data_IF_209643580151
#
_entry.id   IF_209643580151
#
_cell.length_a   1.000
_cell.length_b   1.000
_cell.length_c   1.000
_cell.angle_alpha   90.00
_cell.angle_beta   90.00
_cell.angle_gamma   90.00
#
_symmetry.space_group_name_H-M   'P 1'
#
loop_
_entity.id
_entity.type
_entity.pdbx_description
1 polymer ?
#
# COMPACT_ATOMS: atom_id res chain seq x y z
N UNK A 1 0.08 -11.99 -28.74
CA UNK A 1 -0.13 -10.90 -27.78
C UNK A 1 -1.82 -10.76 -27.61
N UNK A 2 -2.14 -10.35 -26.46
CA UNK A 2 -3.47 -10.34 -26.57
C UNK A 2 -3.66 -9.60 -25.31
N UNK A 3 -4.86 -8.24 -25.37
CA UNK A 3 -5.08 -7.62 -24.22
C UNK A 3 -6.05 -8.03 -23.66
N UNK A 4 -6.43 -8.23 -22.20
CA UNK A 4 -7.29 -8.35 -21.38
C UNK A 4 -7.65 -7.08 -20.77
N UNK A 5 -8.99 -6.66 -20.28
CA UNK A 5 -9.75 -6.04 -19.48
C UNK A 5 -10.45 -6.89 -18.38
N UNK A 6 -10.12 -7.47 -17.61
CA UNK A 6 -10.78 -7.74 -16.39
C UNK A 6 -11.12 -7.11 -15.45
N UNK A 7 -13.00 -7.01 -14.90
CA UNK A 7 -13.15 -6.15 -13.58
C UNK A 7 -14.31 -6.91 -12.66
N UNK A 8 -14.45 -6.60 -11.77
CA UNK A 8 -15.23 -7.53 -10.95
C UNK A 8 -14.67 -8.77 -10.45
N UNK A 9 -14.02 -8.70 -9.26
CA UNK A 9 -12.84 -9.60 -9.22
C UNK A 9 -12.42 -10.58 -10.60
N UNK A 10 -12.40 -10.97 -11.43
CA UNK A 10 -12.49 -11.57 -12.87
C UNK A 10 -13.54 -12.11 -13.40
N UNK A 11 -14.99 -11.73 -12.92
CA UNK A 11 -15.58 -12.65 -13.25
C UNK A 11 -16.50 -11.70 -15.12
N UNK A 12 -15.76 -10.36 -15.36
CA UNK A 12 -16.10 -9.96 -16.50
C UNK A 12 -14.84 -9.34 -17.14
N UNK A 13 -14.67 -9.87 -18.22
CA UNK A 13 -13.79 -9.36 -19.04
C UNK A 13 -13.40 -9.08 -20.31
N UNK A 14 -13.16 -8.59 -21.05
CA UNK A 14 -13.02 -7.91 -22.38
C UNK A 14 -11.65 -8.09 -22.84
N UNK A 15 -11.70 -8.92 -23.95
CA UNK A 15 -10.50 -9.02 -25.14
C UNK A 15 -10.47 -7.76 -25.95
N UNK A 16 -9.60 -6.86 -26.33
CA UNK A 16 -9.53 -5.66 -27.16
C UNK A 16 -9.11 -6.47 -28.15
N UNK A 17 -10.33 -6.12 -29.45
CA UNK A 17 -10.14 -6.98 -31.18
C UNK A 17 -9.02 -6.45 -32.17
N UNK A 18 -7.98 -5.53 -31.77
CA UNK A 18 -6.84 -5.08 -32.31
C UNK A 18 -5.79 -4.70 -31.57
N UNK A 19 -4.24 -5.70 -31.75
CA UNK A 19 -3.33 -4.82 -30.42
C UNK A 19 -3.20 -3.33 -31.26
N UNK A 20 -2.75 -2.46 -30.06
CA UNK A 20 -2.11 -1.00 -30.75
C UNK A 20 -0.90 -1.06 -31.30
N UNK A 21 -0.01 -0.24 -32.30
CA UNK A 21 0.63 -0.41 -32.98
C UNK A 21 1.94 -0.63 -31.90
N UNK A 22 1.83 0.67 -30.63
CA UNK A 22 2.86 0.29 -29.54
C UNK A 22 1.87 1.02 -28.12
N UNK A 23 2.44 0.36 -27.27
CA UNK A 23 2.17 0.81 -25.87
C UNK A 23 3.41 1.58 -24.98
N UNK A 24 3.02 2.24 -24.27
CA UNK A 24 4.23 2.69 -23.28
C UNK A 24 3.87 2.91 -21.30
N UNK A 25 4.16 2.47 -20.95
CA UNK A 25 3.92 2.10 -19.22
C UNK A 25 5.32 3.22 -18.35
N UNK A 26 4.73 4.97 -18.14
CA UNK A 26 5.24 5.42 -17.58
C UNK A 26 5.07 5.26 -15.95
N UNK A 27 6.39 5.75 -15.32
CA UNK A 27 6.22 5.60 -13.93
C UNK A 27 7.36 6.35 -13.45
N UNK A 28 6.97 7.12 -12.41
CA UNK A 28 7.69 8.76 -12.19
C UNK A 28 8.37 7.85 -10.26
N UNK A 29 9.31 8.18 -10.29
CA UNK A 29 9.91 8.65 -8.48
C UNK A 29 9.57 9.93 -7.82
N UNK A 30 9.00 10.09 -6.57
CA UNK A 30 8.66 11.41 -6.37
C UNK A 30 9.65 11.93 -5.44
N UNK A 31 10.86 11.80 -5.75
CA UNK A 31 12.11 12.29 -5.28
C UNK A 31 12.52 13.52 -5.43
N UNK A 32 12.94 14.81 -4.20
CA UNK A 32 13.00 15.53 -4.16
C UNK A 32 14.14 16.17 -4.10
N UNK A 33 14.68 17.06 -4.77
CA UNK A 33 16.09 18.16 -5.21
C UNK A 33 16.48 18.97 -3.93
N UNK A 34 17.00 18.46 -3.41
CA UNK A 34 17.47 19.79 -2.06
C UNK A 34 18.67 20.48 -2.78
N UNK A 35 19.13 21.81 -2.24
CA UNK A 35 20.41 22.69 -2.58
C UNK A 35 20.69 22.77 -1.08
N UNK A 36 22.09 22.33 -0.74
CA UNK A 36 22.48 22.66 0.69
C UNK A 36 23.59 23.23 0.16
N UNK A 37 24.22 24.23 0.62
CA UNK A 37 25.20 25.45 0.18
C UNK A 37 26.44 24.82 0.27
N UNK A 38 26.83 23.91 1.51
CA UNK A 38 28.17 23.53 1.23
C UNK A 38 28.33 21.86 0.54
N UNK A 39 27.29 21.43 0.25
CA UNK A 39 27.10 19.97 -0.41
C UNK A 39 26.58 20.05 -1.81
N UNK A 40 26.32 21.38 -2.30
CA UNK A 40 25.56 20.99 -3.54
C UNK A 40 23.97 20.12 -3.47
N UNK A 41 23.82 19.92 -4.70
CA UNK A 41 22.46 19.62 -5.05
C UNK A 41 22.35 17.93 -4.46
N UNK A 42 21.63 17.79 -3.63
CA UNK A 42 21.05 16.28 -3.14
C UNK A 42 19.72 16.03 -3.26
N UNK A 43 20.04 14.79 -3.92
CA UNK A 43 18.40 14.24 -4.10
C UNK A 43 17.95 12.85 -3.10
N UNK A 44 16.75 13.65 -2.33
CA UNK A 44 16.02 13.16 -1.48
C UNK A 44 15.17 11.85 -2.04
N UNK A 45 15.55 10.64 -1.80
CA UNK A 45 14.48 9.27 -2.36
C UNK A 45 12.71 9.47 -2.01
N UNK A 46 12.03 9.85 -2.76
CA UNK A 46 10.90 9.47 -2.52
C UNK A 46 10.04 8.06 -2.55
N UNK A 47 9.19 8.18 -2.74
CA UNK A 47 8.30 6.55 -2.85
C UNK A 47 7.93 7.02 -4.53
N UNK A 48 7.50 5.59 -4.77
CA UNK A 48 7.25 5.62 -6.53
C UNK A 48 5.60 5.93 -6.73
N UNK A 49 5.61 6.87 -7.86
CA UNK A 49 4.23 7.05 -8.31
C UNK A 49 3.86 6.08 -8.64
N UNK A 50 2.06 6.45 -9.53
CA UNK A 50 1.36 5.32 -9.94
C UNK A 50 1.79 5.29 -11.72
N UNK A 51 2.16 3.87 -12.06
CA UNK A 51 2.03 3.77 -13.23
C UNK A 51 1.28 4.44 -14.23
N UNK A 52 1.42 4.38 -15.27
CA UNK A 52 0.18 4.94 -16.15
C UNK A 52 0.46 4.23 -17.66
N UNK A 53 -0.46 3.94 -18.86
CA UNK A 53 -0.12 3.82 -19.73
C UNK A 53 -1.42 4.27 -20.59
N UNK A 54 -1.09 4.61 -22.10
CA UNK A 54 -2.05 4.65 -22.82
C UNK A 54 -2.06 3.74 -24.14
N UNK A 55 -3.03 3.10 -24.35
CA UNK A 55 -3.54 2.40 -25.22
C UNK A 55 -4.01 3.08 -26.96
N UNK A 56 -3.32 2.73 -27.95
CA UNK A 56 -3.71 3.37 -28.79
C UNK A 56 -4.32 2.78 -29.95
N UNK A 57 -5.64 2.27 -30.45
CA UNK A 57 -6.04 1.14 -31.58
C UNK A 57 -7.58 1.52 -31.70
N UNK A 58 -8.16 0.65 -32.28
CA UNK A 58 -9.10 1.18 -33.30
C UNK A 58 -10.03 -0.57 -32.70
N UNK A 59 -11.71 -0.57 -32.71
CA UNK A 59 -12.45 -1.22 -32.91
C UNK A 59 -13.25 -1.34 -33.97
N UNK A 60 -13.20 -2.60 -34.59
CA UNK A 60 -13.24 -3.15 -35.83
C UNK A 60 -14.93 -2.93 -35.96
N UNK A 61 -15.45 -2.11 -37.28
CA UNK A 61 -16.88 -2.69 -37.61
C UNK A 61 -17.05 -3.35 -38.52
N UNK A 62 -16.26 -4.12 -38.69
CA UNK A 62 -15.85 -5.15 -40.14
C UNK A 62 -15.68 -6.62 -39.02
N UNK A 63 -15.82 -7.73 -39.88
CA UNK A 63 -14.98 -8.49 -39.61
C UNK A 63 -13.79 -9.06 -40.43
N UNK A 64 -12.74 -8.16 -39.78
CA UNK A 64 -11.53 -8.25 -40.42
C UNK A 64 -10.26 -10.00 -39.61
N UNK A 65 -9.48 -9.95 -40.55
CA UNK A 65 -8.85 -11.06 -40.51
C UNK A 65 -7.82 -11.14 -39.18
N UNK A 66 -7.22 -10.27 -39.01
CA UNK A 66 -6.36 -9.65 -38.18
C UNK A 66 -6.93 -9.26 -36.81
N UNK A 67 -7.70 -9.98 -36.93
CA UNK A 67 -8.87 -9.64 -35.40
C UNK A 67 -8.84 -10.40 -34.32
N UNK A 68 -8.66 -10.13 -32.60
CA UNK A 68 -8.52 -10.68 -31.96
C UNK A 68 -9.88 -11.44 -31.18
N UNK A 69 -9.82 -12.46 -31.31
CA UNK A 69 -11.37 -12.96 -30.54
C UNK A 69 -13.12 -12.88 -31.55
N UNK A 70 -14.02 -12.80 -30.55
CA UNK A 70 -15.17 -13.02 -31.32
C UNK A 70 -15.72 -11.19 -31.79
N UNK A 71 -16.66 -11.06 -33.08
CA UNK A 71 -17.02 -9.88 -33.46
C UNK A 71 -17.93 -9.20 -32.30
N UNK A 72 -17.69 -8.14 -31.92
CA UNK A 72 -18.62 -7.45 -31.31
C UNK A 72 -19.08 -6.36 -31.99
N UNK A 73 -20.09 -5.65 -31.68
CA UNK A 73 -20.46 -4.32 -32.33
C UNK A 73 -19.16 -2.99 -31.48
N UNK A 74 -18.42 -2.27 -32.22
CA UNK A 74 -18.03 -1.08 -31.42
C UNK A 74 -18.15 -0.33 -30.77
N UNK A 75 -19.79 0.14 -31.42
CA UNK A 75 -20.26 1.49 -30.30
C UNK A 75 -20.88 0.36 -28.97
N UNK A 76 -21.94 -0.64 -29.42
CA UNK A 76 -22.63 -0.76 -28.21
C UNK A 76 -22.38 -1.88 -27.57
N UNK A 77 -20.83 -2.70 -27.75
CA UNK A 77 -20.20 -3.27 -26.88
C UNK A 77 -18.93 -3.12 -25.99
N UNK A 78 -18.00 -2.46 -27.14
CA UNK A 78 -17.03 -1.85 -26.38
C UNK A 78 -16.74 -0.57 -25.91
N UNK A 79 -17.19 0.87 -26.69
CA UNK A 79 -17.41 1.72 -25.93
C UNK A 79 -18.48 2.08 -25.17
N UNK A 80 -19.55 1.56 -25.00
CA UNK A 80 -21.01 1.08 -24.13
C UNK A 80 -20.03 0.57 -22.96
N UNK A 81 -19.23 -0.66 -22.72
CA UNK A 81 -18.68 -1.17 -21.90
C UNK A 81 -17.70 -0.36 -21.25
N UNK A 82 -16.62 0.47 -22.32
CA UNK A 82 -15.51 1.09 -21.17
C UNK A 82 -15.88 2.48 -21.01
N UNK A 83 -16.99 2.78 -21.52
CA UNK A 83 -17.75 4.47 -20.90
C UNK A 83 -18.38 3.97 -19.36
N UNK A 84 -19.22 2.57 -18.96
CA UNK A 84 -19.70 2.15 -17.82
C UNK A 84 -18.50 1.98 -17.26
N UNK A 85 -17.54 1.23 -17.49
CA UNK A 85 -16.31 1.15 -16.62
C UNK A 85 -15.73 2.53 -16.34
N UNK A 86 -15.39 3.30 -16.76
CA UNK A 86 -15.03 5.01 -16.67
C UNK A 86 -16.22 5.98 -15.86
N UNK A 87 -17.41 5.97 -15.83
CA UNK A 87 -18.38 6.61 -15.19
C UNK A 87 -18.36 6.08 -14.11
N UNK A 88 -18.16 4.76 -13.64
CA UNK A 88 -18.45 3.89 -12.44
C UNK A 88 -17.22 4.05 -11.63
N UNK A 89 -15.98 4.50 -12.62
CA UNK A 89 -14.64 4.69 -11.90
C UNK A 89 -14.47 2.92 -11.10
N UNK A 90 -14.50 2.32 -11.78
CA UNK A 90 -14.86 0.70 -11.38
C UNK A 90 -12.93 0.32 -11.64
N UNK A 91 -12.55 -0.64 -10.72
CA UNK A 91 -10.91 -1.00 -10.67
C UNK A 91 -11.22 -2.19 -11.42
N UNK A 92 -10.60 -2.06 -12.98
CA UNK A 92 -9.87 -2.62 -14.08
C UNK A 92 -8.77 -3.43 -14.08
N UNK A 93 -8.32 -4.43 -14.02
CA UNK A 93 -7.43 -5.85 -14.37
C UNK A 93 -6.87 -5.18 -15.78
N UNK A 94 -5.57 -5.29 -16.08
CA UNK A 94 -4.78 -4.72 -17.64
C UNK A 94 -4.05 -6.02 -17.17
N UNK A 95 -4.56 -7.23 -18.36
CA UNK A 95 -3.06 -8.04 -18.75
C UNK A 95 -2.70 -8.33 -19.95
N UNK A 96 -1.54 -7.73 -20.43
CA UNK A 96 -1.43 -7.94 -21.41
C UNK A 96 -0.30 -9.61 -22.06
N UNK A 97 -1.00 -10.54 -22.33
CA UNK A 97 0.25 -11.17 -22.81
C UNK A 97 1.09 -11.44 -23.31
N UNK A 98 2.59 -11.95 -22.91
CA UNK A 98 3.40 -11.97 -23.90
C UNK A 98 4.47 -10.65 -23.38
N UNK A 99 4.18 -9.97 -22.22
CA UNK A 99 4.62 -8.93 -21.85
C UNK A 99 4.41 -9.00 -20.09
N UNK A 100 4.95 -8.28 -19.38
CA UNK A 100 5.54 -8.35 -17.79
C UNK A 100 4.24 -7.11 -17.15
N UNK A 101 3.13 -6.93 -18.34
CA UNK A 101 2.27 -6.07 -17.88
C UNK A 101 0.83 -6.55 -17.06
N UNK A 102 1.07 -6.66 -16.08
CA UNK A 102 -0.27 -7.45 -14.99
C UNK A 102 -0.01 -6.70 -13.91
N UNK A 103 -1.31 -5.36 -14.11
CA UNK A 103 -1.34 -4.35 -13.13
C UNK A 103 -2.96 -3.97 -12.59
N UNK A 104 -3.47 -4.07 -11.78
CA UNK A 104 -4.64 -3.13 -11.65
C UNK A 104 -4.65 -1.99 -11.77
N UNK A 105 -5.65 -0.81 -12.52
CA UNK A 105 -5.63 0.03 -13.10
C UNK A 105 -7.50 1.33 -12.96
N UNK A 106 -7.36 2.02 -13.23
CA UNK A 106 -8.88 2.55 -13.38
C UNK A 106 -7.93 3.88 -14.93
N UNK A 107 -9.48 4.21 -14.88
CA UNK A 107 -10.12 4.47 -16.50
C UNK A 107 -8.97 5.86 -15.87
N UNK A 108 -8.61 6.79 -16.71
CA UNK A 108 -8.11 8.21 -16.51
C UNK A 108 -9.07 9.25 -17.60
N UNK A 109 -9.08 8.12 -18.97
CA UNK A 109 -9.16 8.57 -19.86
C UNK A 109 -9.69 8.05 -20.85
N UNK A 110 -10.88 8.24 -21.60
CA UNK A 110 -11.27 7.46 -23.11
C UNK A 110 -11.90 8.21 -23.90
N UNK A 111 -11.03 8.57 -25.23
CA UNK A 111 -11.41 9.28 -26.53
C UNK A 111 -11.79 8.37 -27.25
N UNK A 112 -13.01 8.19 -28.22
CA UNK A 112 -13.33 7.72 -29.32
C UNK A 112 -14.17 8.63 -30.27
N UNK A 113 -13.95 7.81 -31.52
CA UNK A 113 -14.17 8.31 -32.89
C UNK A 113 -14.40 7.79 -34.10
N UNK A 114 -14.78 8.41 -35.19
CA UNK A 114 -14.53 7.54 -36.20
C UNK A 114 -14.08 8.84 -37.21
N UNK A 115 -12.73 8.55 -38.26
CA UNK A 115 -12.28 9.31 -39.01
C UNK A 115 -12.55 9.15 -40.34
N UNK A 116 -12.61 8.16 -40.82
CA UNK A 116 -12.58 7.78 -42.13
C UNK A 116 -14.13 7.22 -43.15
N UNK A 117 -14.71 7.00 -42.62
CA UNK A 117 -16.38 6.27 -42.62
C UNK A 117 -16.02 4.63 -43.19
N UNK A 118 -14.89 4.69 -42.26
CA UNK A 118 -15.08 2.83 -42.61
C UNK A 118 -16.07 2.04 -41.31
N UNK A 119 -16.54 2.96 -40.91
CA UNK A 119 -16.97 2.28 -39.28
C UNK A 119 -16.28 2.02 -38.28
N UNK A 120 -15.46 2.33 -38.84
CA UNK A 120 -14.31 1.51 -37.48
C UNK A 120 -13.63 2.83 -36.58
N UNK A 121 -14.34 2.31 -35.40
CA UNK A 121 -13.80 3.30 -33.94
C UNK A 121 -12.48 3.62 -33.60
N UNK A 122 -11.80 4.77 -33.59
CA UNK A 122 -10.74 4.83 -33.41
C UNK A 122 -10.39 5.10 -31.98
N UNK A 123 -9.85 4.12 -31.11
CA UNK A 123 -10.15 4.85 -29.78
C UNK A 123 -8.55 5.25 -29.02
N UNK A 124 -7.91 5.95 -28.03
CA UNK A 124 -7.21 6.29 -27.32
C UNK A 124 -7.72 5.99 -25.47
N UNK A 125 -6.88 5.17 -24.59
CA UNK A 125 -7.60 4.92 -23.25
C UNK A 125 -6.56 4.67 -22.64
N UNK A 126 -6.50 5.71 -21.91
CA UNK A 126 -5.32 5.85 -20.30
C UNK A 126 -5.62 5.53 -19.51
N UNK A 127 -5.01 4.60 -19.06
CA UNK A 127 -5.12 3.66 -17.70
C UNK A 127 -4.18 4.48 -16.75
N UNK A 128 -4.29 4.04 -15.42
CA UNK A 128 -3.77 4.56 -14.04
C UNK A 128 -3.45 3.49 -13.23
N UNK A 129 -2.41 3.26 -13.24
CA UNK A 129 -2.63 1.90 -11.36
C UNK A 129 -3.10 2.70 -10.51
N UNK A 130 -3.91 1.43 -9.96
CA UNK A 130 -4.98 1.51 -8.72
C UNK A 130 -3.94 1.19 -7.79
N UNK A 131 -3.74 1.05 -6.75
CA UNK A 131 -3.40 1.12 -5.63
C UNK A 131 -4.22 0.93 -4.25
N UNK A 132 -4.37 -0.14 -3.63
CA UNK A 132 -5.62 0.04 -2.90
C UNK A 132 -4.71 0.55 -1.53
N UNK A 133 -6.03 1.41 -1.08
CA UNK A 133 -4.77 2.43 0.43
C UNK A 133 -5.27 1.37 1.34
N UNK A 134 -4.41 0.19 1.82
CA UNK A 134 -4.48 -0.34 3.04
C UNK A 134 -4.19 0.47 3.79
N UNK A 135 -4.90 1.01 4.71
CA UNK A 135 -5.10 1.76 5.98
C UNK A 135 -3.76 1.06 6.81
N UNK A 136 -2.73 2.02 6.97
CA UNK A 136 -1.58 1.55 7.95
C UNK A 136 -2.22 0.89 8.69
N UNK A 137 -2.17 -0.51 9.35
CA UNK A 137 -2.27 -0.84 10.62
C UNK A 137 -1.27 -0.23 11.70
N UNK A 138 -1.89 0.81 12.37
CA UNK A 138 -1.32 1.22 13.39
C UNK A 138 -0.04 0.88 14.25
N UNK A 139 0.59 0.89 13.56
CA UNK A 139 2.08 0.01 14.61
C UNK A 139 2.10 0.66 15.57
N UNK A 140 1.43 0.04 16.65
CA UNK A 140 1.08 0.65 18.02
C UNK A 140 2.73 -0.08 18.47
N UNK A 141 3.16 1.17 18.61
CA UNK A 141 4.91 0.74 19.34
C UNK A 141 4.67 0.55 20.85
N UNK A 142 3.32 -0.06 21.35
CA UNK A 142 3.22 -0.80 22.35
C UNK A 142 4.76 -1.51 22.68
N UNK A 143 5.83 -0.96 23.40
CA UNK A 143 7.07 -1.59 23.75
C UNK A 143 6.34 -2.83 24.73
N UNK A 144 6.53 -4.20 24.25
CA UNK A 144 5.99 -5.19 25.28
C UNK A 144 6.82 -4.98 26.59
N UNK A 145 5.95 -4.16 27.32
CA UNK A 145 6.71 -4.58 28.80
C UNK A 145 7.64 -5.62 29.27
N UNK A 146 9.03 -5.38 29.87
CA UNK A 146 9.53 -6.43 30.43
C UNK A 146 9.42 -6.98 31.41
N UNK A 147 9.14 -8.20 31.81
CA UNK A 147 8.64 -8.44 33.42
C UNK A 147 10.46 -8.57 34.09
N UNK A 148 10.41 -8.42 35.23
CA UNK A 148 11.56 -8.54 36.33
C UNK A 148 11.20 -9.05 37.28
N UNK A 149 12.09 -10.13 37.42
CA UNK A 149 11.76 -10.78 38.90
C UNK A 149 12.83 -10.14 39.83
N UNK A 150 12.07 -9.70 40.77
CA UNK A 150 13.02 -8.94 41.82
C UNK A 150 14.27 -9.47 42.40
N UNK A 151 15.69 -9.08 42.48
CA UNK A 151 16.71 -9.92 42.78
C UNK A 151 17.15 -9.16 44.50
N UNK A 152 17.82 -10.06 45.80
CA UNK A 152 18.61 -9.31 46.71
C UNK A 152 19.18 -8.14 46.15
N UNK A 153 19.26 -6.98 46.48
CA UNK A 153 20.03 -5.78 46.00
C UNK A 153 20.05 -4.89 44.93
N UNK A 154 18.92 -5.10 44.47
CA UNK A 154 18.04 -4.34 43.55
C UNK A 154 17.36 -3.27 44.23
N UNK A 155 17.43 -1.96 42.99
CA UNK A 155 16.87 -0.70 43.04
C UNK A 155 15.78 -0.47 42.08
N UNK A 156 14.72 0.24 42.25
CA UNK A 156 14.68 0.91 41.23
C UNK A 156 15.00 0.99 39.94
N UNK A 157 16.14 2.73 40.58
CA UNK A 157 16.73 2.93 39.33
C UNK A 157 17.69 2.25 37.95
N UNK A 158 18.28 1.03 39.14
CA UNK A 158 19.18 0.03 38.50
C UNK A 158 18.30 -0.92 37.36
N UNK A 159 17.17 -1.34 37.80
CA UNK A 159 15.88 -2.30 37.34
C UNK A 159 15.71 -1.74 36.26
N UNK A 160 15.12 -0.15 36.18
CA UNK A 160 14.60 0.56 35.53
C UNK A 160 15.77 0.79 34.05
N UNK A 161 17.29 1.01 34.52
CA UNK A 161 18.26 1.83 33.59
C UNK A 161 18.53 0.24 32.95
N UNK A 162 18.59 -0.85 33.59
CA UNK A 162 18.62 -1.99 32.95
C UNK A 162 17.90 -2.67 31.74
N UNK A 163 16.25 -2.01 31.74
CA UNK A 163 15.99 -2.58 30.84
C UNK A 163 15.40 -1.33 29.54
N UNK A 164 15.29 0.02 30.37
CA UNK A 164 14.73 1.39 29.69
C UNK A 164 16.17 2.16 29.62
N UNK A 165 17.49 1.54 29.39
CA UNK A 165 18.58 2.50 29.24
C UNK A 165 19.03 3.48 30.18
N UNK A 166 17.95 4.42 30.61
CA UNK A 166 18.06 5.54 31.50
C UNK A 166 17.05 5.16 32.65
N UNK A 167 17.50 5.81 33.87
CA UNK A 167 17.31 5.74 35.33
C UNK A 167 16.18 6.85 35.30
N UNK A 168 15.86 7.87 34.90
CA UNK A 168 15.19 8.71 34.77
C UNK A 168 13.55 8.65 35.12
N UNK A 169 13.00 7.51 34.69
CA UNK A 169 11.46 7.23 34.77
C UNK A 169 11.36 6.43 35.92
N UNK A 170 12.13 5.85 36.69
CA UNK A 170 12.02 4.96 37.86
C UNK A 170 10.91 5.31 38.52
N UNK A 171 10.96 6.54 39.07
CA UNK A 171 9.47 6.77 39.75
C UNK A 171 8.07 6.47 38.89
N UNK A 172 7.94 7.12 37.57
CA UNK A 172 6.92 6.41 37.01
C UNK A 172 6.69 4.79 37.11
N UNK A 173 7.41 4.45 36.56
CA UNK A 173 7.70 2.64 36.84
C UNK A 173 7.64 1.92 38.05
N UNK A 174 7.77 2.50 38.94
CA UNK A 174 7.05 1.96 40.36
C UNK A 174 5.90 2.30 40.61
N UNK A 175 5.38 3.99 40.35
CA UNK A 175 3.65 4.08 40.38
C UNK A 175 3.18 3.00 40.00
N UNK A 176 3.15 2.59 38.39
CA UNK A 176 2.59 1.65 37.36
C UNK A 176 2.64 0.01 38.03
N UNK A 177 3.67 -0.05 39.06
CA UNK A 177 3.60 -1.01 40.12
C UNK A 177 3.25 -1.14 41.71
N UNK A 178 2.71 -0.09 41.94
CA UNK A 178 2.19 0.15 43.11
C UNK A 178 1.30 -0.97 43.82
N UNK A 179 0.62 -1.51 43.19
CA UNK A 179 -0.45 -3.41 43.81
C UNK A 179 0.56 -4.24 44.02
N UNK A 180 1.62 -4.33 43.50
CA UNK A 180 3.00 -5.09 43.48
C UNK A 180 3.79 -4.87 44.71
N UNK A 181 3.82 -3.78 45.15
CA UNK A 181 4.48 -3.15 46.28
C UNK A 181 3.62 -2.79 47.10
N UNK A 182 2.85 -2.83 47.94
CA UNK A 182 1.62 -2.62 48.00
C UNK A 182 1.20 -4.36 48.98
N UNK A 183 1.13 -5.25 47.85
CA UNK A 183 1.49 -7.12 48.20
C UNK A 183 2.46 -7.18 48.94
N UNK A 184 3.71 -6.86 48.57
CA UNK A 184 4.97 -7.30 49.23
C UNK A 184 5.00 -6.56 50.70
N UNK A 185 4.64 -5.47 50.95
CA UNK A 185 4.63 -4.15 52.12
C UNK A 185 3.74 -4.86 52.81
N UNK A 186 2.28 -5.22 52.76
CA UNK A 186 1.52 -6.09 53.49
C UNK A 186 1.91 -7.32 53.67
N UNK A 187 2.58 -8.50 53.57
CA UNK A 187 3.48 -9.45 53.69
C UNK A 187 4.52 -9.03 54.41
N UNK A 188 5.16 -8.34 54.20
CA UNK A 188 6.73 -8.14 54.93
C UNK A 188 6.91 -6.46 55.52
N UNK A 189 5.50 -6.17 56.86
CA UNK A 189 5.18 -4.34 57.05
C UNK A 189 6.56 -3.88 57.60
N UNK A 190 7.57 -4.35 58.22
CA UNK A 190 8.81 -4.10 59.24
C UNK A 190 9.85 -4.21 58.08
N UNK A 191 9.51 -4.65 56.62
CA UNK A 191 11.20 -4.57 55.94
C UNK A 191 10.95 -3.55 55.21
N UNK A 192 12.40 -2.95 54.66
CA UNK A 192 12.35 -1.72 53.57
C UNK A 192 11.69 -2.42 52.05
N UNK A 193 11.26 -1.53 51.62
CA UNK A 193 10.63 -1.85 49.96
C UNK A 193 11.34 -2.84 49.04
N UNK A 194 12.82 -2.63 48.87
CA UNK A 194 13.43 -3.39 48.02
C UNK A 194 13.82 -4.65 48.84
N UNK A 195 13.54 -4.98 49.77
CA UNK A 195 13.83 -6.37 50.76
C UNK A 195 12.52 -7.11 50.39
N UNK A 196 11.32 -6.10 50.60
CA UNK A 196 10.20 -7.09 50.34
C UNK A 196 9.63 -7.19 49.50
N UNK A 197 10.01 -6.31 47.80
CA UNK A 197 10.23 -6.78 47.05
C UNK A 197 10.71 -8.34 46.51
N UNK A 198 11.60 -8.75 47.00
CA UNK A 198 12.30 -9.89 46.52
C UNK A 198 11.27 -11.07 46.03
N UNK A 199 12.23 -11.68 45.23
CA UNK A 199 10.75 -12.85 44.60
C UNK A 199 9.69 -12.14 43.73
N UNK A 200 9.16 -10.52 43.87
CA UNK A 200 8.14 -10.42 43.00
C UNK A 200 8.06 -10.25 41.64
N UNK A 201 7.37 -10.25 40.61
CA UNK A 201 7.46 -9.64 39.20
C UNK A 201 6.85 -8.52 39.35
N UNK A 202 7.64 -7.41 39.00
CA UNK A 202 7.66 -6.19 38.35
C UNK A 202 7.26 -5.67 36.89
N UNK A 203 6.77 -5.44 36.65
CA UNK A 203 6.57 -4.71 35.17
C UNK A 203 7.01 -3.57 34.40
N UNK A 204 8.23 -3.39 33.99
CA UNK A 204 9.20 -2.15 33.20
C UNK A 204 8.58 -1.91 31.66
N UNK A 205 7.86 -1.03 32.03
CA UNK A 205 7.57 -0.10 30.70
C UNK A 205 7.69 1.62 30.69
#
# INVERSE_FOLDING_TARGET
MDIYLNWDNEKKSILFPVNPESFEISGSQNNQSLYIHNLGEINLKGKRGLYSITLESFFPSKKYNFRHGKYHDPYNFYCKKLKNLYEKNTTVHLIITETDVNMFCTIESFVHGENDGSGDVKYTLTLKEYREVVAAKRISTKKKGSTHTWKKGDTWPKVVKKYLGSSKTWKTVRKNNIAVVNKAKRKNFKKKETVALIGYKVVVK
#
